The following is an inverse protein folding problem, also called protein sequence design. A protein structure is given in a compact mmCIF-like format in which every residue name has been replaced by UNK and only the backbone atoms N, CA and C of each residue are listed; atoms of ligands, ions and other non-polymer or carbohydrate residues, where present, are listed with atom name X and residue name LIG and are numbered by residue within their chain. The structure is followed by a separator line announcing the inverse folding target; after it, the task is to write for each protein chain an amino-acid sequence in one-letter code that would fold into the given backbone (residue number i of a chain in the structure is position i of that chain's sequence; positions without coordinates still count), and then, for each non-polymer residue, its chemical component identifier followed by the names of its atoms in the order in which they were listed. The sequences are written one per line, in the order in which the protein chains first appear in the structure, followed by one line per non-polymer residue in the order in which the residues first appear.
data_IF_173857171209
#
_entry.id   IF_173857171209
#
_cell.length_a   1.000
_cell.length_b   1.000
_cell.length_c   1.000
_cell.angle_alpha   90.00
_cell.angle_beta   90.00
_cell.angle_gamma   90.00
#
_symmetry.space_group_name_H-M   'P 1'
#
loop_
_entity.id
_entity.type
_entity.pdbx_description
1 polymer ?
#
# COMPACT_ATOMS: atom_id res chain seq x y z
N UNK A 1 -17.17 -4.44 -21.99
CA UNK A 1 -17.38 -6.32 -22.35
C UNK A 1 -18.27 -6.41 -21.46
N UNK A 2 -18.87 -7.57 -21.58
CA UNK A 2 -19.71 -8.82 -20.50
C UNK A 2 -18.93 -9.77 -20.48
N UNK A 3 -18.36 -10.33 -19.07
CA UNK A 3 -17.59 -10.95 -18.22
C UNK A 3 -17.90 -12.46 -18.72
N UNK A 4 -19.29 -12.75 -18.84
CA UNK A 4 -19.55 -13.74 -18.90
C UNK A 4 -20.09 -14.59 -20.78
N UNK A 5 -19.50 -13.43 -21.40
CA UNK A 5 -19.78 -13.79 -22.86
C UNK A 5 -18.93 -14.78 -23.18
N UNK A 6 -18.87 -15.50 -24.48
CA UNK A 6 -18.17 -16.47 -25.18
C UNK A 6 -16.97 -15.66 -25.92
N UNK A 7 -15.96 -16.57 -25.22
CA UNK A 7 -14.30 -16.01 -25.83
C UNK A 7 -14.50 -15.59 -27.09
N UNK A 8 -14.38 -14.14 -27.48
CA UNK A 8 -13.87 -13.54 -29.00
C UNK A 8 -12.50 -13.63 -29.06
N UNK A 9 -12.21 -14.50 -30.05
CA UNK A 9 -10.82 -14.22 -30.49
C UNK A 9 -10.14 -12.35 -31.33
N UNK A 10 -11.11 -12.28 -31.55
CA UNK A 10 -10.28 -11.04 -32.06
C UNK A 10 -11.20 -9.99 -31.07
N UNK A 11 -11.33 -9.79 -29.61
CA UNK A 11 -11.85 -9.04 -28.87
C UNK A 11 -10.67 -7.87 -28.47
N UNK A 12 -11.61 -7.07 -27.93
CA UNK A 12 -10.70 -5.51 -27.20
C UNK A 12 -9.30 -6.27 -25.79
N UNK A 13 -10.00 -7.30 -25.41
CA UNK A 13 -9.04 -7.89 -23.88
C UNK A 13 -8.08 -8.56 -24.51
N UNK A 14 -8.21 -9.33 -25.58
CA UNK A 14 -6.84 -9.82 -26.01
C UNK A 14 -6.27 -9.59 -26.61
N UNK A 15 -6.35 -7.75 -27.26
CA UNK A 15 -5.45 -7.10 -27.69
C UNK A 15 -4.59 -5.97 -26.91
N UNK A 16 -5.08 -6.35 -25.53
CA UNK A 16 -5.22 -5.35 -24.26
C UNK A 16 -4.28 -6.29 -23.07
N UNK A 17 -3.43 -5.16 -23.04
CA UNK A 17 -2.10 -5.19 -21.85
C UNK A 17 -2.34 -4.44 -20.75
N UNK A 18 -2.89 -5.13 -19.38
CA UNK A 18 -2.91 -4.17 -18.34
C UNK A 18 -1.49 -4.42 -17.16
N UNK A 19 -1.34 -3.29 -17.01
CA UNK A 19 -0.26 -2.81 -16.20
C UNK A 19 -0.52 -2.74 -14.78
N UNK A 20 -0.10 -3.42 -14.22
CA UNK A 20 -0.21 -3.33 -12.06
C UNK A 20 0.94 -2.65 -11.86
N UNK A 21 1.30 -1.56 -11.52
CA UNK A 21 2.67 -0.83 -11.00
C UNK A 21 2.52 -0.54 -9.36
N UNK A 22 3.68 -1.25 -8.68
CA UNK A 22 3.30 -0.68 -7.38
C UNK A 22 4.92 -0.38 -7.54
N UNK A 23 4.75 0.83 -6.43
CA UNK A 23 6.33 1.63 -6.04
C UNK A 23 6.09 1.96 -4.60
N UNK A 24 7.15 2.40 -4.10
CA UNK A 24 7.38 3.60 -2.73
C UNK A 24 6.97 4.49 -2.77
N UNK A 25 6.10 5.30 -2.31
CA UNK A 25 5.75 6.70 -1.77
C UNK A 25 6.10 6.74 -0.66
N UNK A 26 5.94 8.32 -0.07
CA UNK A 26 6.18 8.52 0.98
C UNK A 26 4.69 8.11 2.01
N UNK A 27 3.69 7.64 1.52
CA UNK A 27 2.42 7.00 1.43
C UNK A 27 1.80 7.62 2.89
N UNK A 28 2.00 8.80 3.13
CA UNK A 28 1.55 9.44 4.40
C UNK A 28 0.01 9.41 4.56
N UNK A 29 -0.61 9.11 5.71
CA UNK A 29 -1.93 9.03 6.00
C UNK A 29 -2.09 8.78 7.43
N UNK A 30 -3.26 8.93 7.40
CA UNK A 30 -3.67 8.45 9.33
C UNK A 30 -5.09 7.93 9.20
N UNK A 31 -4.51 6.78 10.00
CA UNK A 31 -6.11 5.93 10.47
C UNK A 31 -6.84 6.53 11.97
N UNK A 32 -8.05 7.18 11.83
CA UNK A 32 -9.00 7.55 13.09
C UNK A 32 -9.94 7.05 13.66
N UNK A 33 -10.40 6.74 14.45
CA UNK A 33 -11.72 6.34 14.76
C UNK A 33 -12.46 7.46 15.25
N UNK A 34 -13.15 7.49 14.33
CA UNK A 34 -14.50 8.68 14.62
C UNK A 34 -15.50 8.32 15.57
N UNK A 35 -16.02 9.14 16.04
CA UNK A 35 -17.10 8.73 17.19
C UNK A 35 -18.08 7.75 17.45
N UNK A 36 -18.75 7.68 16.10
CA UNK A 36 -19.15 6.28 16.28
C UNK A 36 -18.57 4.66 16.05
N UNK A 37 -17.13 5.13 16.53
CA UNK A 37 -16.02 4.14 15.80
C UNK A 37 -15.73 3.05 14.67
N UNK A 38 -15.91 4.09 14.07
CA UNK A 38 -15.64 3.42 12.50
C UNK A 38 -14.37 4.20 12.23
N UNK A 39 -13.47 3.60 11.52
CA UNK A 39 -11.95 3.67 11.07
C UNK A 39 -12.53 4.62 9.80
N UNK A 40 -11.67 5.72 10.29
CA UNK A 40 -11.81 6.83 9.03
C UNK A 40 -10.28 7.11 8.60
N UNK A 41 -9.84 6.96 7.40
CA UNK A 41 -8.72 6.86 6.50
C UNK A 41 -8.69 8.22 5.88
N UNK A 42 -7.65 9.05 6.49
CA UNK A 42 -7.45 10.42 5.90
C UNK A 42 -5.65 9.83 5.03
N UNK A 43 -5.70 10.37 3.81
CA UNK A 43 -4.61 10.29 3.17
C UNK A 43 -3.86 11.79 2.64
N UNK A 44 -2.92 11.93 3.26
CA UNK A 44 -2.36 13.23 2.86
C UNK A 44 -2.24 13.63 1.26
N UNK A 45 -3.12 14.16 0.74
CA UNK A 45 -3.07 14.20 -0.87
C UNK A 45 -2.06 15.04 -1.55
N UNK A 46 -1.40 15.75 -0.98
CA UNK A 46 0.19 16.53 -0.85
C UNK A 46 1.43 14.91 -1.11
N UNK A 47 1.56 14.56 0.18
CA UNK A 47 2.37 13.62 -0.02
C UNK A 47 1.78 12.11 -1.12
N UNK A 48 0.51 12.31 -1.76
CA UNK A 48 0.70 11.70 -3.10
C UNK A 48 1.02 12.41 -4.04
N UNK A 49 2.25 12.41 -4.49
CA UNK A 49 2.61 13.17 -5.07
C UNK A 49 2.70 12.67 -6.47
N UNK A 50 2.12 14.08 -7.38
CA UNK A 50 1.68 14.36 -9.04
C UNK A 50 3.59 13.61 -9.65
N UNK A 51 4.28 13.69 -9.10
CA UNK A 51 5.82 13.33 -9.34
C UNK A 51 6.20 11.80 -9.78
N UNK A 52 5.24 10.83 -8.82
CA UNK A 52 5.56 9.36 -8.93
C UNK A 52 4.95 9.05 -10.23
N UNK A 53 3.74 10.21 -10.05
CA UNK A 53 2.40 9.19 -10.90
C UNK A 53 3.78 9.60 -12.30
N UNK A 54 3.30 10.81 -12.54
CA UNK A 54 4.41 11.35 -14.04
C UNK A 54 5.58 10.47 -14.64
N UNK A 55 6.32 10.05 -13.29
CA UNK A 55 7.05 9.03 -14.06
C UNK A 55 6.83 8.23 -14.04
N UNK A 56 5.92 7.02 -13.11
CA UNK A 56 5.31 6.00 -13.80
C UNK A 56 4.17 5.84 -15.13
N UNK A 57 3.98 7.24 -15.16
CA UNK A 57 3.25 7.22 -16.62
C UNK A 57 4.06 7.46 -17.71
N UNK A 58 5.32 8.26 -17.60
CA UNK A 58 6.14 8.52 -18.41
C UNK A 58 6.51 7.14 -19.12
N UNK A 59 7.40 5.81 -18.19
CA UNK A 59 8.25 5.48 -18.19
C UNK A 59 6.57 4.01 -18.95
N UNK A 60 5.75 4.29 -18.71
CA UNK A 60 4.28 3.01 -19.09
C UNK A 60 4.44 3.39 -20.21
N UNK A 61 4.24 4.75 -21.02
CA UNK A 61 4.39 5.29 -22.52
C UNK A 61 5.54 4.67 -23.22
N UNK A 62 6.48 4.96 -22.69
CA UNK A 62 8.01 4.12 -22.99
C UNK A 62 7.82 3.03 -23.26
N UNK A 63 7.25 2.31 -22.52
CA UNK A 63 6.68 0.33 -22.52
C UNK A 63 5.75 0.58 -23.94
N UNK A 64 4.66 1.33 -24.21
CA UNK A 64 3.72 1.03 -24.75
C UNK A 64 4.25 1.59 -26.12
N UNK A 65 5.52 2.47 -26.27
CA UNK A 65 5.88 2.70 -27.31
C UNK A 65 6.67 1.50 -28.05
N UNK A 66 7.61 1.06 -27.22
CA UNK A 66 8.57 0.10 -27.65
C UNK A 66 7.63 -1.03 -27.93
N UNK A 67 6.72 -1.40 -27.54
CA UNK A 67 5.61 -2.72 -28.24
C UNK A 67 4.58 -2.50 -29.21
N UNK A 68 5.02 -0.66 -29.66
CA UNK A 68 3.88 -0.42 -31.25
C UNK A 68 2.80 -0.18 -30.26
N UNK A 69 2.01 -0.19 -28.94
CA UNK A 69 0.78 -0.17 -28.37
C UNK A 69 0.73 1.28 -28.09
N UNK A 70 -0.74 1.46 -28.34
CA UNK A 70 -1.39 3.11 -27.91
C UNK A 70 -1.15 2.80 -26.26
N UNK A 71 -0.74 3.64 -25.62
CA UNK A 71 -0.81 3.76 -23.95
C UNK A 71 -2.38 4.49 -24.06
N UNK A 72 -2.79 3.41 -22.59
CA UNK A 72 -4.30 4.71 -22.36
C UNK A 72 -4.31 4.58 -20.34
N UNK A 73 -3.83 5.82 -20.24
CA UNK A 73 -3.74 5.71 -18.63
C UNK A 73 -4.84 5.45 -17.86
N UNK A 74 -4.68 4.80 -16.81
CA UNK A 74 -6.31 4.80 -15.88
C UNK A 74 -6.95 5.79 -15.99
N UNK A 75 -8.89 5.43 -16.11
CA UNK A 75 -9.33 6.75 -16.35
C UNK A 75 -10.09 7.64 -15.01
N UNK A 76 -9.92 6.55 -14.21
CA UNK A 76 -10.16 6.74 -12.66
C UNK A 76 -9.81 7.88 -12.07
N UNK A 77 -8.13 8.27 -12.55
CA UNK A 77 -7.01 9.88 -12.04
C UNK A 77 -7.64 10.67 -12.82
N UNK A 78 -8.78 10.36 -14.17
CA UNK A 78 -8.64 11.69 -15.00
C UNK A 78 -10.35 12.03 -14.28
N UNK A 79 -11.27 10.94 -13.56
CA UNK A 79 -12.14 11.17 -13.68
C UNK A 79 -12.75 11.87 -12.15
N UNK A 80 -11.69 11.91 -10.95
CA UNK A 80 -11.60 12.49 -9.88
C UNK A 80 -10.95 14.00 -9.70
N UNK A 81 -10.46 14.60 -10.49
CA UNK A 81 -9.46 15.78 -10.49
C UNK A 81 -8.89 16.42 -8.90
N UNK A 82 -8.21 15.13 -8.71
CA UNK A 82 -7.15 14.50 -7.79
C UNK A 82 -6.70 13.19 -7.86
N UNK A 83 -5.49 12.98 -8.61
CA UNK A 83 -4.64 12.11 -8.81
C UNK A 83 -4.16 11.58 -7.44
N UNK A 84 -5.26 10.62 -6.74
CA UNK A 84 -5.27 10.25 -5.58
C UNK A 84 -4.87 8.92 -5.59
N UNK A 85 -4.11 8.55 -4.91
CA UNK A 85 -3.16 6.90 -4.74
C UNK A 85 -4.62 5.99 -3.93
N UNK A 86 -4.88 5.22 -4.81
CA UNK A 86 -5.73 4.01 -4.42
C UNK A 86 -4.57 2.86 -4.13
N UNK A 87 -4.36 2.70 -3.08
CA UNK A 87 -3.53 1.73 -2.64
C UNK A 87 -4.49 0.52 -2.20
N UNK A 88 -4.45 -0.79 -2.51
CA UNK A 88 -5.23 -1.84 -1.84
C UNK A 88 -3.94 -2.85 -0.82
N UNK A 89 -2.56 -1.70 -0.61
CA UNK A 89 -1.86 -2.22 0.41
C UNK A 89 -1.76 -1.17 1.44
N UNK A 90 -2.48 -0.60 2.14
CA UNK A 90 -2.46 0.01 3.57
C UNK A 90 -1.65 -0.48 4.39
N UNK A 91 -0.22 -0.27 4.45
CA UNK A 91 0.70 -0.62 5.48
C UNK A 91 0.64 0.58 6.83
N UNK A 92 1.19 -0.05 7.75
CA UNK A 92 1.32 1.02 8.95
C UNK A 92 0.32 1.31 10.10
N UNK A 93 0.47 2.19 10.61
CA UNK A 93 -0.10 2.55 12.12
C UNK A 93 0.52 2.26 13.38
N UNK A 94 0.80 1.15 13.65
CA UNK A 94 2.02 0.50 14.23
C UNK A 94 3.18 0.08 14.14
N UNK A 95 4.23 1.02 13.63
CA UNK A 95 4.96 1.18 12.94
C UNK A 95 5.92 0.37 14.23
N UNK A 96 7.39 -0.63 13.55
CA UNK A 96 8.29 -1.01 13.84
C UNK A 96 9.16 0.32 14.25
N UNK A 97 10.10 0.04 15.25
CA UNK A 97 11.09 1.32 15.46
C UNK A 97 11.93 1.17 16.77
N UNK A 98 13.04 1.75 16.79
CA UNK A 98 14.38 1.22 17.90
C UNK A 98 14.04 1.89 19.36
N UNK A 99 12.55 2.71 19.18
CA UNK A 99 12.28 3.33 21.04
C UNK A 99 10.50 3.49 20.41
N UNK A 100 10.01 3.99 21.60
CA UNK A 100 8.85 4.49 21.53
C UNK A 100 8.53 6.07 20.87
N UNK A 101 9.68 6.74 20.43
CA UNK A 101 9.45 8.21 19.92
C UNK A 101 9.23 8.04 18.52
N UNK A 102 10.10 6.74 17.91
CA UNK A 102 9.71 6.69 16.96
C UNK A 102 9.12 5.97 16.08
N UNK A 103 8.18 5.07 17.09
CA UNK A 103 7.46 4.13 16.55
C UNK A 103 6.38 3.47 17.92
N UNK A 104 5.62 2.58 17.75
CA UNK A 104 4.46 1.70 18.44
C UNK A 104 5.17 0.54 19.48
N UNK A 105 5.80 -0.12 18.30
CA UNK A 105 6.23 -1.56 18.87
C UNK A 105 7.88 -1.93 18.35
N UNK A 106 8.03 -2.38 19.21
CA UNK A 106 9.67 -3.03 18.75
C UNK A 106 10.25 -4.27 17.63
N UNK A 107 11.48 -4.53 17.44
CA UNK A 107 11.95 -5.63 16.31
C UNK A 107 11.04 -6.82 16.50
N UNK A 108 10.39 -7.07 17.96
CA UNK A 108 9.53 -8.22 17.71
C UNK A 108 7.92 -8.11 18.02
N UNK A 109 7.44 -6.63 17.96
CA UNK A 109 5.83 -6.29 17.82
C UNK A 109 5.96 -6.16 19.10
N UNK A 110 6.21 -5.94 20.21
CA UNK A 110 6.16 -5.86 21.97
C UNK A 110 5.50 -4.15 21.68
N UNK A 111 4.64 -3.60 21.75
CA UNK A 111 4.15 -2.55 22.13
C UNK A 111 4.77 -1.64 23.63
N UNK A 112 5.06 -0.69 22.91
CA UNK A 112 5.89 -0.21 23.64
C UNK A 112 4.94 0.61 24.66
N UNK A 113 5.44 1.02 25.77
CA UNK A 113 4.68 1.84 26.65
C UNK A 113 5.50 3.27 26.86
N UNK A 114 4.59 4.13 27.84
CA UNK A 114 5.05 5.62 27.98
C UNK A 114 6.08 5.73 28.97
N UNK A 115 7.34 4.75 29.34
CA UNK A 115 8.11 4.88 30.06
C UNK A 115 9.83 4.50 29.02
N UNK A 116 9.17 4.08 27.35
CA UNK A 116 9.67 3.36 26.66
C UNK A 116 9.85 2.22 26.78
N UNK A 117 9.87 1.34 27.61
CA UNK A 117 9.87 -0.28 27.78
C UNK A 117 8.39 -1.02 27.12
N UNK A 118 8.35 -2.10 26.87
CA UNK A 118 7.03 -2.71 26.44
C UNK A 118 6.02 -3.33 27.53
N UNK A 119 5.03 -3.27 27.27
CA UNK A 119 3.75 -3.91 27.83
C UNK A 119 3.87 -5.78 27.82
N UNK A 120 3.57 -5.81 28.82
CA UNK A 120 3.97 -7.45 28.78
C UNK A 120 2.39 -7.78 28.34
N UNK A 121 2.89 -9.10 27.50
CA UNK A 121 1.72 -9.65 26.60
C UNK A 121 1.01 -8.84 25.54
N UNK A 122 1.23 -7.49 25.39
CA UNK A 122 0.87 -7.15 24.37
C UNK A 122 1.78 -7.14 22.77
N UNK A 123 1.02 -7.38 21.79
CA UNK A 123 1.68 -7.80 20.74
C UNK A 123 0.85 -7.47 19.31
N UNK A 124 1.68 -6.67 18.36
CA UNK A 124 1.39 -5.99 16.69
C UNK A 124 1.62 -7.38 15.97
N UNK A 125 1.25 -8.01 14.95
CA UNK A 125 1.38 -9.14 14.60
C UNK A 125 1.05 -8.70 12.43
N UNK A 126 0.78 -7.65 12.24
CA UNK A 126 0.03 -7.84 10.82
C UNK A 126 0.81 -6.74 10.21
N UNK A 127 0.15 -6.38 9.15
CA UNK A 127 0.77 -4.98 8.03
C UNK A 127 0.84 -3.95 9.07
N UNK A 128 0.38 -3.70 10.03
CA UNK A 128 1.00 -2.17 10.93
C UNK A 128 2.11 -2.13 11.23
N UNK A 129 2.72 -2.88 11.15
CA UNK A 129 4.16 -2.64 11.74
C UNK A 129 5.19 -2.33 10.73
N UNK A 130 4.53 -2.35 9.52
CA UNK A 130 5.44 -2.25 8.71
C UNK A 130 5.56 -0.33 8.33
N UNK A 131 6.88 0.00 8.35
CA UNK A 131 6.92 1.48 8.76
C UNK A 131 6.49 2.52 7.01
N UNK A 132 6.48 1.41 6.02
CA UNK A 132 6.38 2.41 4.86
C UNK A 132 5.99 1.35 3.61
N UNK A 133 5.92 1.68 2.48
CA UNK A 133 5.50 0.92 1.38
C UNK A 133 6.56 0.33 0.89
N UNK A 134 6.20 -0.75 0.56
CA UNK A 134 7.18 -1.65 0.48
C UNK A 134 7.42 -1.68 -1.37
N UNK A 135 6.94 -1.18 -1.83
CA UNK A 135 6.77 -1.08 -3.76
C UNK A 135 6.50 -2.65 -4.15
N UNK A 136 5.78 -3.40 -3.24
CA UNK A 136 5.76 -4.93 -4.30
C UNK A 136 4.57 -5.49 -2.98
N UNK A 137 4.03 -6.54 -3.38
CA UNK A 137 3.08 -7.07 -2.49
C UNK A 137 2.98 -7.67 -1.50
N UNK A 138 2.45 -7.31 -0.60
CA UNK A 138 3.17 -7.28 1.36
C UNK A 138 2.70 -8.26 2.04
N UNK A 139 2.13 -9.43 1.45
CA UNK A 139 1.83 -10.74 1.73
C UNK A 139 2.66 -11.81 2.57
N UNK A 140 3.61 -12.03 1.40
CA UNK A 140 5.04 -12.57 2.15
C UNK A 140 6.12 -12.27 3.82
N UNK A 141 6.06 -10.52 3.69
CA UNK A 141 6.20 -9.58 4.21
C UNK A 141 5.82 -10.02 5.51
N UNK A 142 4.66 -9.31 5.32
CA UNK A 142 3.79 -9.49 6.62
C UNK A 142 3.66 -10.64 7.50
N UNK A 143 3.38 -12.10 6.69
CA UNK A 143 3.30 -13.03 7.25
C UNK A 143 5.06 -13.87 8.00
N UNK A 144 5.97 -13.05 7.11
CA UNK A 144 7.71 -13.20 8.09
C UNK A 144 7.52 -12.80 8.81
N UNK A 145 7.11 -11.17 9.60
CA UNK A 145 7.47 -10.90 10.34
C UNK A 145 6.00 -11.36 11.39
N UNK A 146 4.86 -11.58 11.16
CA UNK A 146 3.95 -12.34 11.92
C UNK A 146 4.31 -13.26 12.67
N UNK A 147 5.28 -14.48 11.56
CA UNK A 147 6.01 -15.51 12.00
C UNK A 147 7.04 -15.21 12.92
N UNK A 148 7.86 -13.85 12.79
CA UNK A 148 9.14 -13.91 13.82
C UNK A 148 8.43 -13.34 15.05
N UNK A 149 7.43 -12.62 15.08
CA UNK A 149 6.84 -12.27 16.55
C UNK A 149 6.06 -13.46 17.45
N UNK A 150 5.69 -14.50 16.50
CA UNK A 150 4.80 -15.42 17.04
C UNK A 150 5.87 -16.74 18.06
N UNK A 151 7.22 -16.58 17.67
CA UNK A 151 8.19 -17.30 17.80
C UNK A 151 8.76 -16.73 19.00
N UNK A 152 8.29 -15.66 19.45
CA UNK A 152 8.84 -15.12 20.26
C UNK A 152 7.74 -14.70 21.58
N UNK A 153 6.54 -15.07 21.47
CA UNK A 153 5.75 -15.14 22.36
C UNK A 153 5.63 -15.86 22.89
N UNK A 154 5.87 -15.79 24.35
CA UNK A 154 6.01 -17.33 25.29
C UNK A 154 4.68 -17.67 26.17
#
# INVERSE_FOLDING_TARGET
DRPNAPYVEDGALNHSLAFIVMGRNDGAGRITLNANGDADIDWDADASRADFFHAIDAELREYARALGARHVSNPVWRMNNRETLITAHPLGGCALADSSDAGVVDEFGRVFNGSGATHAGLYVADGAVIPSALGANPLLTISALAERIAEHIA
#
